data_IF_379370118415
#
_entry.id   IF_379370118415
#
_cell.length_a   1.000
_cell.length_b   1.000
_cell.length_c   1.000
_cell.angle_alpha   90.00
_cell.angle_beta   90.00
_cell.angle_gamma   90.00
#
_symmetry.space_group_name_H-M   'P 1'
#
loop_
_entity.id
_entity.type
_entity.pdbx_description
1 polymer ?
#
# COMPACT_ATOMS: atom_id res chain seq x y z
N UNK A 1 -27.13 25.96 13.09
CA UNK A 1 -25.78 25.80 14.00
C UNK A 1 -25.27 26.98 13.89
N UNK A 2 -24.45 27.71 15.09
CA UNK A 2 -23.76 28.39 14.45
C UNK A 2 -22.02 28.20 14.57
N UNK A 3 -21.19 28.44 13.11
CA UNK A 3 -20.07 27.83 13.33
C UNK A 3 -19.37 28.53 14.33
N UNK A 4 -18.57 27.18 14.96
CA UNK A 4 -17.45 27.70 15.94
C UNK A 4 -16.37 28.24 15.73
N UNK A 5 -16.41 29.29 15.69
CA UNK A 5 -14.46 30.27 15.24
C UNK A 5 -13.94 29.84 16.29
N UNK A 6 -12.56 30.07 15.60
CA UNK A 6 -11.46 29.59 16.39
C UNK A 6 -10.17 30.61 16.30
N UNK A 7 -9.38 31.39 17.12
CA UNK A 7 -8.28 32.16 16.89
C UNK A 7 -6.97 30.88 16.91
N UNK A 8 -5.62 31.56 16.36
CA UNK A 8 -4.66 31.02 16.25
C UNK A 8 -3.89 30.40 17.23
N UNK A 9 -4.61 30.66 18.59
CA UNK A 9 -3.58 30.23 19.63
C UNK A 9 -4.62 28.92 19.80
N UNK A 10 -5.79 28.68 19.57
CA UNK A 10 -7.08 27.81 19.85
C UNK A 10 -6.26 27.04 18.74
N UNK A 11 -6.02 26.72 17.13
CA UNK A 11 -5.53 26.09 16.05
C UNK A 11 -4.40 25.27 17.40
N UNK A 12 -3.60 26.39 17.58
CA UNK A 12 -2.13 24.99 17.91
C UNK A 12 -2.57 24.77 19.29
N UNK A 13 -3.25 25.00 20.17
CA UNK A 13 -3.38 24.36 21.03
C UNK A 13 -4.44 22.87 20.68
N UNK A 14 -5.04 22.79 19.47
CA UNK A 14 -6.17 22.17 18.93
C UNK A 14 -4.96 20.45 18.32
N UNK A 15 -4.26 21.58 17.34
CA UNK A 15 -3.03 21.11 16.74
C UNK A 15 -2.00 20.29 17.53
N UNK A 16 -1.62 20.78 18.94
CA UNK A 16 -0.80 19.92 19.91
C UNK A 16 -1.85 18.99 20.46
N UNK A 17 -2.89 19.40 21.11
CA UNK A 17 -3.45 18.15 21.84
C UNK A 17 -3.88 17.20 20.99
N UNK A 18 -4.33 16.97 19.95
CA UNK A 18 -5.35 16.38 18.95
C UNK A 18 -4.40 16.18 17.63
N UNK A 19 -3.31 15.05 17.58
CA UNK A 19 -3.03 14.66 16.46
C UNK A 19 -4.02 14.34 15.48
N UNK A 20 -4.93 13.89 15.39
CA UNK A 20 -5.85 13.52 14.37
C UNK A 20 -6.97 14.80 14.12
N UNK A 21 -6.68 15.98 14.30
CA UNK A 21 -6.76 17.23 13.83
C UNK A 21 -7.12 16.97 12.18
N UNK A 22 -8.35 17.31 11.53
CA UNK A 22 -7.94 17.44 10.11
C UNK A 22 -8.32 19.21 9.64
N UNK A 23 -7.32 19.57 9.11
CA UNK A 23 -6.86 21.22 8.84
C UNK A 23 -7.28 20.93 7.18
N UNK A 24 -8.30 21.81 6.73
CA UNK A 24 -8.96 21.97 5.49
C UNK A 24 -8.63 23.49 5.46
N UNK A 25 -7.94 23.33 3.85
CA UNK A 25 -8.02 24.78 3.10
C UNK A 25 -8.74 24.43 1.85
N UNK A 26 -9.64 25.51 2.17
CA UNK A 26 -10.89 25.78 0.95
C UNK A 26 -10.58 26.89 -0.27
N UNK A 27 -9.20 27.49 -0.13
CA UNK A 27 -9.18 27.66 -1.35
C UNK A 27 -8.57 27.39 -2.52
N UNK A 28 -8.74 27.89 -3.12
CA UNK A 28 -8.52 26.93 -5.00
C UNK A 28 -7.38 26.50 -5.02
N UNK A 29 -7.21 25.38 -5.82
CA UNK A 29 -5.79 24.57 -5.30
C UNK A 29 -4.13 25.18 -6.56
N UNK A 30 -4.59 25.92 -7.14
CA UNK A 30 -3.11 26.76 -7.25
C UNK A 30 -2.87 27.60 -6.30
N UNK A 31 -3.25 28.16 -4.99
CA UNK A 31 -3.24 29.22 -3.68
C UNK A 31 -2.92 27.74 -3.21
N UNK A 32 -3.47 26.77 -2.68
CA UNK A 32 -2.59 25.64 -1.69
C UNK A 32 -1.19 25.21 -2.17
N UNK A 33 -1.28 25.20 -3.77
CA UNK A 33 0.31 24.60 -4.27
C UNK A 33 1.50 25.36 -4.14
N UNK A 34 1.13 26.64 -3.95
CA UNK A 34 1.93 28.06 -3.80
C UNK A 34 2.14 28.07 -1.96
N UNK A 35 1.14 27.95 -1.60
CA UNK A 35 1.71 27.37 0.45
C UNK A 35 0.17 27.25 0.74
N UNK A 36 0.42 26.01 2.12
CA UNK A 36 -0.71 26.11 2.77
C UNK A 36 -0.21 25.92 4.02
N UNK A 37 -1.07 25.86 5.12
CA UNK A 37 -0.77 25.30 6.75
C UNK A 37 0.04 23.95 6.54
N UNK A 38 0.59 23.64 7.48
CA UNK A 38 1.64 22.41 7.21
C UNK A 38 0.57 20.82 7.43
N UNK A 39 0.22 20.34 6.72
CA UNK A 39 -0.28 18.95 6.94
C UNK A 39 -2.05 19.22 6.68
N UNK A 40 -2.32 20.63 5.77
CA UNK A 40 -3.70 20.51 5.77
C UNK A 40 -3.84 19.70 4.30
N UNK A 41 -4.90 19.05 4.13
CA UNK A 41 -5.99 18.97 2.79
C UNK A 41 -6.36 19.47 1.96
N UNK A 42 -6.60 19.99 1.03
CA UNK A 42 -7.41 20.92 -0.44
C UNK A 42 -8.15 20.38 -0.45
N UNK A 43 -9.54 20.95 0.07
CA UNK A 43 -10.53 21.19 -0.51
C UNK A 43 -11.30 22.10 -1.20
N UNK A 44 -10.97 22.45 -2.12
CA UNK A 44 -11.48 24.20 -2.64
C UNK A 44 -12.86 24.62 -2.37
N UNK A 45 -13.19 25.58 -1.94
CA UNK A 45 -15.16 25.55 -1.42
C UNK A 45 -16.15 25.17 -2.53
N UNK A 46 -15.61 25.18 -3.75
CA UNK A 46 -16.36 24.90 -4.81
C UNK A 46 -16.31 23.53 -5.15
N UNK A 47 -15.45 22.58 -4.75
CA UNK A 47 -15.46 21.00 -5.15
C UNK A 47 -16.06 20.81 -3.77
N UNK A 48 -15.98 21.05 -2.33
CA UNK A 48 -16.66 20.77 -1.43
C UNK A 48 -17.67 19.76 -1.34
N UNK A 49 -19.03 20.24 -1.99
CA UNK A 49 -20.28 19.22 -1.51
C UNK A 49 -19.83 17.86 -2.82
N UNK A 50 -18.84 17.62 -3.23
CA UNK A 50 -18.68 16.63 -4.50
C UNK A 50 -17.51 15.72 -3.03
N UNK A 51 -16.61 16.39 -3.17
CA UNK A 51 -15.24 16.04 -2.49
C UNK A 51 -15.08 15.88 -0.86
N UNK A 52 -16.02 16.35 -0.44
CA UNK A 52 -16.33 16.30 1.27
C UNK A 52 -15.97 14.46 1.85
N UNK A 53 -17.27 13.80 1.23
CA UNK A 53 -17.40 12.69 2.00
C UNK A 53 -16.45 11.86 1.47
N UNK A 54 -15.36 12.15 0.03
CA UNK A 54 -14.23 11.03 -0.06
C UNK A 54 -12.79 11.26 0.93
N UNK A 55 -13.09 12.70 1.11
CA UNK A 55 -11.89 13.23 1.90
C UNK A 55 -12.04 13.08 3.04
N UNK A 56 -13.20 13.39 3.86
CA UNK A 56 -13.53 13.47 5.37
C UNK A 56 -14.72 12.41 5.34
N UNK A 57 -14.12 11.05 5.18
CA UNK A 57 -15.40 9.98 5.31
C UNK A 57 -15.88 9.82 7.01
N UNK A 58 -15.67 10.38 8.16
CA UNK A 58 -15.35 10.35 9.26
C UNK A 58 -16.69 11.62 9.23
N UNK A 59 -17.48 11.46 9.70
CA UNK A 59 -18.46 12.53 9.89
C UNK A 59 -18.25 13.01 11.57
N UNK A 60 -17.87 12.26 12.28
CA UNK A 60 -17.03 12.60 13.89
C UNK A 60 -15.80 13.25 14.38
N UNK A 61 -15.07 13.38 12.80
CA UNK A 61 -14.01 14.12 13.19
C UNK A 61 -14.08 15.24 13.38
N UNK A 62 -12.95 15.92 14.01
CA UNK A 62 -12.61 17.48 14.39
C UNK A 62 -12.15 18.09 13.15
N UNK A 63 -12.34 19.24 12.55
CA UNK A 63 -11.86 19.69 11.25
C UNK A 63 -11.74 20.90 11.66
N UNK A 64 -10.77 21.24 11.45
CA UNK A 64 -10.53 22.97 11.35
C UNK A 64 -10.78 23.38 9.48
N UNK A 65 -11.83 24.29 9.14
CA UNK A 65 -11.62 24.92 8.00
C UNK A 65 -10.87 26.34 8.11
N UNK A 66 -9.87 26.60 6.92
CA UNK A 66 -9.63 27.77 6.75
C UNK A 66 -9.56 28.21 5.28
N UNK A 67 -9.16 29.91 5.54
CA UNK A 67 -9.24 30.61 4.11
C UNK A 67 -8.16 31.71 3.99
N UNK A 68 -8.06 32.45 3.20
CA UNK A 68 -6.66 33.42 2.91
C UNK A 68 -6.52 34.33 3.67
N UNK A 69 -7.87 35.05 4.77
CA UNK A 69 -7.82 35.87 5.65
C UNK A 69 -9.18 36.14 6.71
N UNK A 70 -8.81 36.80 7.42
CA UNK A 70 -10.10 37.10 8.25
C UNK A 70 -11.72 37.96 7.40
N UNK A 71 -11.17 38.44 6.20
CA UNK A 71 -11.53 39.28 5.29
C UNK A 71 -12.43 38.10 4.52
N UNK A 72 -12.40 36.79 4.36
CA UNK A 72 -12.84 35.70 3.45
C UNK A 72 -13.60 35.04 4.29
N UNK A 73 -14.57 34.88 3.97
CA UNK A 73 -16.19 34.25 4.04
C UNK A 73 -16.01 32.82 3.76
N UNK A 74 -15.02 32.37 3.20
CA UNK A 74 -14.82 31.12 1.95
C UNK A 74 -14.99 29.60 3.07
N UNK A 75 -14.08 30.29 4.36
CA UNK A 75 -14.10 29.18 5.20
C UNK A 75 -15.33 29.07 6.20
N UNK A 76 -15.55 29.95 6.46
CA UNK A 76 -17.20 30.05 6.83
C UNK A 76 -18.60 29.36 6.84
N UNK A 77 -17.83 29.25 5.02
CA UNK A 77 -19.46 28.76 4.32
C UNK A 77 -18.92 26.98 4.36
N UNK A 78 -17.94 27.17 3.84
CA UNK A 78 -17.13 25.66 4.18
C UNK A 78 -17.89 24.57 5.67
N UNK A 79 -17.38 25.81 6.48
CA UNK A 79 -17.77 24.98 7.54
C UNK A 79 -19.32 24.67 7.84
N UNK A 80 -20.31 25.68 7.01
CA UNK A 80 -21.86 25.81 7.32
C UNK A 80 -22.28 24.64 6.62
N UNK A 81 -21.71 24.71 5.08
CA UNK A 81 -22.07 23.40 4.00
C UNK A 81 -21.26 22.39 5.05
N UNK A 82 -20.26 21.94 4.98
CA UNK A 82 -20.17 20.05 6.31
C UNK A 82 -21.09 20.36 7.35
N UNK A 83 -21.24 21.21 8.18
CA UNK A 83 -22.19 20.26 9.03
C UNK A 83 -23.86 20.56 8.72
N UNK A 84 -24.09 21.15 7.86
CA UNK A 84 -25.73 20.94 6.69
C UNK A 84 -24.86 19.30 6.01
N UNK A 85 -23.97 18.93 5.70
CA UNK A 85 -23.79 16.98 5.32
C UNK A 85 -23.61 16.67 6.65
N UNK A 86 -23.60 16.99 8.02
CA UNK A 86 -23.76 16.04 8.84
C UNK A 86 -22.31 15.95 9.57
N UNK A 87 -21.14 16.42 9.76
CA UNK A 87 -20.46 16.55 10.28
C UNK A 87 -20.13 17.41 11.43
N UNK A 88 -19.74 16.36 12.99
CA UNK A 88 -20.68 17.61 14.01
C UNK A 88 -19.08 18.32 14.71
N UNK A 89 -18.00 18.11 14.57
CA UNK A 89 -17.11 18.44 15.00
C UNK A 89 -16.22 19.47 14.26
N UNK A 90 -16.90 20.95 13.44
CA UNK A 90 -16.75 21.84 12.53
C UNK A 90 -15.73 23.05 13.51
N UNK A 91 -14.97 23.29 12.81
CA UNK A 91 -14.00 24.97 13.36
C UNK A 91 -13.93 25.58 12.32
N UNK A 92 -14.14 27.15 12.54
CA UNK A 92 -13.78 27.90 11.87
C UNK A 92 -12.16 29.29 12.06
N UNK A 93 -11.67 28.99 11.48
CA UNK A 93 -9.84 29.33 11.53
C UNK A 93 -10.12 30.63 10.54
N UNK A 94 -10.76 31.82 11.13
CA UNK A 94 -10.44 33.02 10.60
C UNK A 94 -9.68 33.45 10.35
N UNK A 95 -8.46 33.86 10.47
CA UNK A 95 -7.23 34.03 11.12
C UNK A 95 -6.67 33.75 9.57
N UNK A 96 -7.11 32.43 8.77
CA UNK A 96 -6.61 31.93 7.75
C UNK A 96 -5.14 32.13 7.59
N UNK A 97 -4.35 31.71 6.45
CA UNK A 97 -3.03 31.84 5.78
C UNK A 97 -2.63 32.95 6.03
N UNK A 98 -2.71 34.09 6.30
CA UNK A 98 -2.21 35.42 6.26
C UNK A 98 -1.86 35.21 7.41
N UNK A 99 -3.15 35.28 8.98
CA UNK A 99 -2.46 35.40 10.03
C UNK A 99 -1.47 34.24 10.01
N UNK A 100 -1.56 33.05 9.67
CA UNK A 100 -0.76 32.25 9.80
C UNK A 100 0.92 32.55 9.55
N UNK A 101 0.89 32.98 8.46
CA UNK A 101 2.21 33.50 7.71
C UNK A 101 3.17 34.76 8.24
N UNK A 102 1.75 35.38 9.52
CA UNK A 102 2.77 36.50 9.57
C UNK A 102 3.11 35.94 11.01
N UNK A 103 2.42 35.31 11.50
CA UNK A 103 3.00 34.23 13.03
C UNK A 103 4.60 33.44 12.42
N UNK A 104 4.96 33.51 11.14
CA UNK A 104 6.12 32.74 10.79
C UNK A 104 5.74 31.20 11.26
N UNK A 105 4.45 30.42 11.37
CA UNK A 105 4.67 29.58 11.92
C UNK A 105 4.74 27.73 11.15
N UNK A 106 4.73 26.74 10.55
CA UNK A 106 4.90 25.72 9.62
C UNK A 106 4.51 26.05 8.43
N UNK A 107 4.45 26.42 7.21
CA UNK A 107 4.31 25.80 6.22
C UNK A 107 4.36 24.98 5.46
N UNK A 108 3.75 24.21 4.31
CA UNK A 108 4.22 23.71 3.16
C UNK A 108 3.97 24.17 1.68
N UNK A 109 4.29 23.77 0.78
CA UNK A 109 4.04 24.02 -0.54
C UNK A 109 4.11 23.07 -1.68
N UNK A 110 3.21 22.99 -2.35
CA UNK A 110 3.38 22.04 -3.49
C UNK A 110 1.39 20.98 -3.27
N UNK A 111 1.72 20.02 -4.17
CA UNK A 111 0.18 19.48 -4.28
C UNK A 111 -0.24 18.64 -2.93
N UNK A 112 -1.40 18.66 -2.65
CA UNK A 112 -1.42 17.88 -1.14
C UNK A 112 -0.77 16.73 -0.81
N UNK A 113 -0.98 16.25 0.36
CA UNK A 113 -0.25 15.47 0.58
C UNK A 113 -1.68 14.60 0.90
N UNK A 114 -2.21 14.03 0.12
CA UNK A 114 -2.96 12.98 0.29
C UNK A 114 -2.55 12.38 1.56
N UNK A 115 -3.71 12.31 2.53
CA UNK A 115 -3.41 11.18 3.99
C UNK A 115 -2.94 10.03 3.05
N UNK A 116 -2.48 9.33 3.47
CA UNK A 116 -2.64 7.56 3.22
C UNK A 116 -3.77 6.90 3.36
N UNK A 117 -4.44 7.35 2.43
CA UNK A 117 -5.67 6.79 1.77
C UNK A 117 -5.29 5.49 1.16
N UNK A 118 -5.71 4.27 2.34
CA UNK A 118 -5.25 3.34 1.40
C UNK A 118 -5.31 2.82 0.29
N UNK A 119 -4.70 2.76 -0.62
CA UNK A 119 -4.84 2.25 -1.97
C UNK A 119 -6.45 1.44 -1.86
N UNK A 120 -7.69 1.87 -2.80
CA UNK A 120 -9.13 1.24 -2.28
C UNK A 120 -9.74 0.68 -3.94
N UNK A 121 -10.27 -0.09 -4.09
CA UNK A 121 -11.46 -0.24 -4.90
C UNK A 121 -12.85 -0.22 -4.52
N UNK A 122 -13.46 -0.56 -5.60
CA UNK A 122 -15.11 -0.47 -5.10
C UNK A 122 -15.80 -1.71 -5.53
N UNK A 123 -16.99 -1.79 -5.05
CA UNK A 123 -17.60 -3.26 -5.15
C UNK A 123 -19.24 -2.17 -5.32
N UNK A 124 -19.65 -2.39 -6.45
CA UNK A 124 -20.84 -1.39 -6.99
C UNK A 124 -20.90 -0.49 -6.40
N UNK A 125 -19.64 0.34 -6.41
CA UNK A 125 -19.57 1.78 -5.67
C UNK A 125 -19.57 2.13 -4.44
N UNK A 126 -19.26 0.95 -3.28
CA UNK A 126 -19.04 0.67 -1.93
C UNK A 126 -17.17 0.78 -2.41
N UNK A 127 -16.97 1.65 -1.42
CA UNK A 127 -15.77 1.57 -1.23
C UNK A 127 -14.61 0.08 0.09
N UNK A 128 -13.64 -0.36 -0.75
CA UNK A 128 -13.12 -1.78 -0.60
C UNK A 128 -12.00 -1.10 -0.23
N UNK A 129 -11.03 -1.30 1.18
CA UNK A 129 -9.69 -1.47 1.15
C UNK A 129 -8.59 -2.06 0.82
N UNK A 130 -7.67 -1.62 -0.60
CA UNK A 130 -6.21 -2.70 -0.37
C UNK A 130 -5.13 -2.38 0.68
N UNK A 131 -4.87 -3.93 1.10
CA UNK A 131 -3.71 -4.56 2.45
C UNK A 131 -2.15 -5.06 1.51
N UNK A 132 -1.29 -4.26 1.43
CA UNK A 132 -0.17 -4.96 1.15
C UNK A 132 1.15 -4.12 0.58
N UNK A 133 1.95 -4.57 0.45
CA UNK A 133 3.27 -3.13 -0.35
C UNK A 133 2.47 -2.41 -1.58
N UNK A 134 3.10 -2.07 -2.02
CA UNK A 134 2.77 -0.94 -3.28
C UNK A 134 3.77 -1.29 -4.54
N UNK A 135 3.45 -1.84 -5.48
CA UNK A 135 4.75 -1.71 -6.76
C UNK A 135 4.48 -1.03 -7.27
N UNK A 136 5.51 -0.82 -7.99
CA UNK A 136 5.53 0.00 -9.18
C UNK A 136 5.89 -0.61 -10.63
N UNK A 137 5.52 -0.17 -11.74
CA UNK A 137 5.89 -0.32 -12.86
C UNK A 137 7.28 0.12 -13.10
N UNK A 138 8.29 -0.80 -13.60
CA UNK A 138 9.95 -1.19 -14.05
C UNK A 138 10.90 -1.67 -12.68
N UNK A 139 9.84 -1.92 -11.37
CA UNK A 139 10.47 -2.13 -10.06
C UNK A 139 10.27 -3.68 -10.14
N UNK A 140 11.03 -4.36 -9.29
CA UNK A 140 11.27 -6.00 -9.33
C UNK A 140 9.85 -6.24 -9.18
N UNK A 141 9.49 -7.24 -9.06
CA UNK A 141 7.99 -8.03 -8.56
C UNK A 141 8.52 -8.89 -7.20
N UNK A 142 8.02 -8.35 -6.07
CA UNK A 142 7.88 -9.68 -4.84
C UNK A 142 7.77 -11.08 -5.02
N UNK A 143 8.65 -11.71 -4.11
CA UNK A 143 8.07 -13.06 -4.79
C UNK A 143 7.19 -13.47 -3.77
N UNK A 144 6.61 -14.62 -3.68
CA UNK A 144 5.35 -15.08 -2.99
C UNK A 144 4.93 -16.74 -2.86
N UNK A 145 4.36 -16.95 -2.05
CA UNK A 145 4.11 -18.08 -1.72
C UNK A 145 2.19 -18.63 -2.02
N UNK A 146 2.61 -19.47 -2.85
CA UNK A 146 1.31 -19.89 -3.22
C UNK A 146 0.78 -21.46 -3.20
N UNK A 147 -0.20 -21.96 -3.49
CA UNK A 147 -0.38 -23.11 -3.88
C UNK A 147 -1.14 -24.20 -4.95
N UNK A 148 -0.80 -24.65 -5.61
CA UNK A 148 -1.64 -25.31 -6.58
C UNK A 148 -2.56 -26.32 -6.57
N UNK A 149 -3.21 -27.10 -7.52
CA UNK A 149 -4.52 -27.94 -7.36
C UNK A 149 -3.91 -28.95 -6.61
N UNK A 150 -2.89 -29.62 -6.28
CA UNK A 150 -1.89 -30.63 -5.65
C UNK A 150 -1.22 -30.28 -4.02
N UNK A 151 -2.03 -29.40 -3.60
CA UNK A 151 -1.63 -28.32 -2.41
C UNK A 151 0.48 -28.52 -2.26
N UNK A 152 0.51 -28.73 -3.26
CA UNK A 152 2.64 -28.43 -3.77
C UNK A 152 2.44 -26.81 -3.57
N UNK A 153 3.81 -26.38 -2.91
CA UNK A 153 4.29 -24.90 -3.06
C UNK A 153 4.88 -24.43 -4.15
N UNK A 154 4.30 -23.40 -4.40
CA UNK A 154 4.37 -22.93 -5.69
C UNK A 154 4.73 -20.94 -5.41
N UNK A 155 6.26 -20.72 -6.26
CA UNK A 155 6.82 -19.62 -5.68
C UNK A 155 6.33 -18.97 -7.47
N UNK A 156 7.45 -17.14 -7.18
CA UNK A 156 7.42 -16.46 -8.40
C UNK A 156 8.55 -17.38 -9.14
N UNK A 157 9.72 -17.92 -8.31
CA UNK A 157 10.63 -18.12 -8.27
C UNK A 157 10.52 -19.87 -9.49
N UNK A 158 9.86 -20.72 -9.29
CA UNK A 158 9.55 -21.66 -10.05
C UNK A 158 9.36 -21.15 -11.31
N UNK A 159 9.46 -19.70 -12.29
CA UNK A 159 9.25 -19.76 -13.48
C UNK A 159 9.75 -18.59 -14.16
N UNK A 160 11.27 -18.67 -13.36
CA UNK A 160 12.15 -17.84 -13.60
C UNK A 160 12.52 -17.86 -14.98
N UNK A 161 13.23 -16.67 -15.73
CA UNK A 161 13.35 -16.64 -16.95
C UNK A 161 12.47 -16.52 -17.71
N UNK A 162 10.95 -16.56 -17.19
CA UNK A 162 10.05 -16.48 -18.48
C UNK A 162 9.57 -15.35 -18.17
N UNK A 163 8.39 -14.75 -19.36
CA UNK A 163 7.72 -13.77 -19.19
C UNK A 163 6.40 -14.41 -18.05
N UNK A 164 6.46 -13.74 -17.87
CA UNK A 164 4.18 -14.02 -16.92
C UNK A 164 3.27 -12.59 -17.11
N UNK A 165 2.17 -13.26 -17.14
CA UNK A 165 0.91 -12.85 -16.44
C UNK A 165 0.67 -13.46 -15.03
N UNK A 166 0.46 -12.14 -14.35
CA UNK A 166 -0.49 -12.52 -13.05
C UNK A 166 -1.31 -12.10 -12.73
N UNK A 167 -2.95 -12.65 -13.18
CA UNK A 167 -3.98 -12.43 -12.93
C UNK A 167 -4.73 -12.64 -12.20
N UNK A 168 -5.32 -11.68 -11.53
CA UNK A 168 -5.99 -12.21 -10.03
C UNK A 168 -7.66 -11.64 -10.49
N UNK A 169 -8.51 -12.59 -9.07
CA UNK A 169 -10.35 -12.15 -9.19
C UNK A 169 -10.31 -12.76 -7.52
N UNK A 170 -11.09 -12.00 -7.41
CA UNK A 170 -12.27 -12.73 -6.00
C UNK A 170 -12.27 -13.42 -5.94
N UNK A 171 -12.93 -14.27 -6.69
CA UNK A 171 -13.37 -15.91 -6.94
C UNK A 171 -13.83 -16.27 -8.13
N UNK A 172 -13.08 -17.39 -8.65
CA UNK A 172 -13.69 -18.00 -9.99
C UNK A 172 -15.28 -18.65 -10.35
N UNK A 173 -15.96 -18.76 -9.11
CA UNK A 173 -17.27 -18.92 -8.82
C UNK A 173 -18.61 -17.84 -9.05
N UNK A 174 -17.77 -17.19 -10.00
CA UNK A 174 -18.21 -15.42 -10.10
C UNK A 174 -18.52 -15.11 -11.86
N UNK A 175 -18.99 -14.97 -12.24
CA UNK A 175 -18.99 -14.66 -13.50
C UNK A 175 -18.19 -13.81 -14.88
N UNK A 176 -17.62 -12.68 -14.11
CA UNK A 176 -16.34 -11.78 -14.44
C UNK A 176 -15.53 -12.40 -14.66
N UNK A 177 -15.03 -13.05 -13.35
CA UNK A 177 -14.24 -13.69 -13.60
C UNK A 177 -13.65 -15.39 -14.01
N UNK A 178 -14.43 -15.83 -14.40
CA UNK A 178 -15.01 -17.20 -14.94
C UNK A 178 -14.23 -16.43 -16.57
N UNK A 179 -15.04 -15.13 -17.29
CA UNK A 179 -14.76 -14.79 -18.17
C UNK A 179 -13.09 -14.12 -18.86
N UNK A 180 -12.72 -14.12 -17.45
CA UNK A 180 -11.10 -13.48 -17.77
C UNK A 180 -10.32 -14.53 -17.70
N UNK A 181 -10.63 -15.54 -17.15
CA UNK A 181 -9.76 -16.77 -17.13
C UNK A 181 -9.84 -17.84 -18.31
N UNK A 182 -10.90 -18.02 -18.98
CA UNK A 182 -10.79 -18.44 -20.66
C UNK A 182 -10.76 -17.47 -21.09
N UNK A 183 -10.20 -15.82 -21.54
CA UNK A 183 -10.20 -15.13 -22.39
C UNK A 183 -8.59 -15.06 -22.06
N UNK A 184 -7.45 -15.23 -21.41
CA UNK A 184 -6.64 -15.70 -21.41
C UNK A 184 -6.04 -17.36 -21.63
N UNK A 185 -6.90 -17.55 -21.15
CA UNK A 185 -6.59 -19.13 -21.71
C UNK A 185 -6.39 -19.47 -23.15
N UNK A 186 -7.39 -18.71 -24.06
CA UNK A 186 -7.73 -19.05 -25.37
C UNK A 186 -6.86 -18.05 -26.01
N UNK A 187 -6.51 -16.64 -25.52
CA UNK A 187 -5.62 -15.99 -26.69
C UNK A 187 -4.21 -15.94 -26.59
N UNK A 188 -3.93 -15.54 -24.97
CA UNK A 188 -2.67 -15.86 -24.39
C UNK A 188 -1.27 -16.51 -25.08
N UNK A 189 -2.42 -18.24 -24.56
CA UNK A 189 -1.63 -19.32 -24.86
C UNK A 189 -1.36 -19.57 -26.32
N UNK A 190 -2.29 -19.20 -27.19
CA UNK A 190 -2.43 -19.43 -28.26
C UNK A 190 -1.04 -18.58 -29.16
N UNK A 191 -0.95 -17.50 -29.12
CA UNK A 191 -0.17 -16.26 -29.37
C UNK A 191 1.40 -16.02 -28.94
N UNK A 192 1.26 -16.84 -27.99
CA UNK A 192 2.57 -16.34 -27.11
C UNK A 192 2.90 -17.44 -26.10
N UNK A 193 3.31 -18.85 -26.87
CA UNK A 193 3.58 -19.74 -25.86
C UNK A 193 4.87 -19.74 -24.87
N UNK A 194 5.59 -18.84 -25.36
CA UNK A 194 6.66 -18.60 -24.16
C UNK A 194 6.12 -18.08 -22.87
N UNK A 195 5.04 -17.29 -23.08
CA UNK A 195 4.41 -16.83 -21.97
C UNK A 195 3.82 -17.37 -20.53
N UNK A 196 4.08 -17.38 -19.55
CA UNK A 196 3.46 -18.22 -18.26
C UNK A 196 2.01 -17.32 -17.89
N UNK A 197 0.78 -17.73 -17.70
CA UNK A 197 -0.37 -16.99 -17.35
C UNK A 197 -0.45 -17.82 -15.89
N UNK A 198 -0.53 -17.36 -14.99
CA UNK A 198 -0.80 -17.02 -13.60
C UNK A 198 -2.25 -16.61 -13.43
N UNK A 199 -2.98 -17.32 -12.65
CA UNK A 199 -4.36 -17.28 -12.57
C UNK A 199 -4.94 -17.25 -10.88
N UNK A 200 -4.60 -16.23 -10.01
CA UNK A 200 -4.23 -16.31 -8.82
C UNK A 200 -5.69 -15.90 -7.78
N UNK A 201 -6.12 -16.68 -6.99
CA UNK A 201 -7.45 -16.26 -6.32
C UNK A 201 -7.63 -16.84 -5.00
N UNK A 202 -8.13 -16.52 -3.83
CA UNK A 202 -8.17 -17.69 -2.56
C UNK A 202 -9.17 -18.48 -2.67
N UNK A 203 -9.79 -18.81 -3.95
CA UNK A 203 -10.73 -20.29 -3.79
C UNK A 203 -9.39 -21.09 -3.40
N UNK A 204 -10.50 -22.26 -2.52
CA UNK A 204 -9.57 -23.36 -2.29
C UNK A 204 -9.06 -24.30 -3.26
N UNK A 205 -7.93 -25.14 -3.64
CA UNK A 205 -7.15 -25.38 -4.72
C UNK A 205 -8.79 -26.95 -5.55
N UNK A 206 -9.62 -26.98 -4.41
CA UNK A 206 -9.92 -28.13 -5.13
C UNK A 206 -11.39 -27.67 -5.33
N UNK A 207 -11.81 -26.38 -5.57
CA UNK A 207 -12.82 -25.27 -6.14
C UNK A 207 -12.24 -25.06 -7.50
N UNK A 208 -10.91 -24.64 -7.35
CA UNK A 208 -10.10 -23.98 -8.35
C UNK A 208 -10.10 -25.01 -9.77
N UNK A 209 -9.42 -26.36 -9.43
CA UNK A 209 -9.55 -27.87 -9.90
C UNK A 209 -10.76 -27.65 -10.16
N UNK A 210 -11.84 -27.90 -9.51
CA UNK A 210 -13.29 -28.24 -9.95
C UNK A 210 -13.99 -27.56 -11.81
N UNK A 211 -13.73 -25.77 -11.29
CA UNK A 211 -13.33 -24.67 -12.16
C UNK A 211 -12.73 -25.37 -13.26
N UNK A 212 -11.41 -25.40 -13.02
CA UNK A 212 -9.94 -26.07 -14.45
C UNK A 212 -10.70 -27.10 -15.50
N UNK A 213 -12.01 -27.87 -14.45
CA UNK A 213 -11.85 -29.12 -15.71
C UNK A 213 -13.48 -28.94 -16.00
N UNK A 214 -14.58 -28.59 -15.46
CA UNK A 214 -15.82 -27.96 -16.31
C UNK A 214 -15.35 -27.44 -17.44
N UNK A 215 -14.77 -26.35 -16.74
CA UNK A 215 -14.04 -24.99 -18.32
C UNK A 215 -13.00 -25.23 -19.60
N UNK A 216 -12.37 -26.31 -18.99
CA UNK A 216 -11.32 -26.89 -20.23
C UNK A 216 -9.93 -25.64 -20.13
N UNK A 217 -10.19 -25.51 -18.62
CA UNK A 217 -8.82 -24.17 -18.67
C UNK A 217 -7.50 -25.58 -17.90
N UNK A 218 -6.26 -25.43 -19.64
CA UNK A 218 -5.46 -26.71 -19.42
C UNK A 218 -4.08 -25.39 -19.80
N UNK A 219 -4.05 -24.06 -20.29
CA UNK A 219 -3.13 -23.19 -20.37
C UNK A 219 -2.67 -22.32 -19.75
N UNK A 220 -3.74 -21.97 -18.46
CA UNK A 220 -3.69 -21.23 -17.21
C UNK A 220 -3.37 -22.05 -16.11
N UNK A 221 -1.91 -21.57 -15.84
CA UNK A 221 -1.66 -22.49 -14.32
C UNK A 221 -2.41 -21.54 -13.14
N UNK A 222 -3.23 -22.41 -12.42
CA UNK A 222 -4.33 -21.38 -11.38
C UNK A 222 -3.59 -22.00 -9.81
N UNK A 223 -3.78 -21.10 -9.25
CA UNK A 223 -2.98 -20.82 -8.16
C UNK A 223 -4.33 -20.30 -6.66
N UNK A 224 -3.80 -20.96 -5.76
CA UNK A 224 -4.37 -20.52 -4.53
C UNK A 224 -3.54 -19.77 -3.46
N UNK A 225 -3.92 -18.45 -3.02
CA UNK A 225 -3.65 -17.71 -2.27
C UNK A 225 -3.92 -18.31 -0.86
N UNK A 226 -4.51 -19.29 -0.32
CA UNK A 226 -5.43 -19.43 0.60
C UNK A 226 -4.93 -18.93 1.85
N UNK A 227 -3.51 -19.75 2.01
CA UNK A 227 -3.37 -20.23 3.26
C UNK A 227 -2.89 -18.70 3.89
N UNK A 228 -1.79 -18.13 3.30
CA UNK A 228 -1.13 -17.18 3.83
C UNK A 228 -1.45 -15.81 3.48
N UNK A 229 -2.34 -15.52 2.19
CA UNK A 229 -2.69 -14.06 1.66
C UNK A 229 -1.06 -13.37 0.89
N UNK A 230 -0.04 -14.25 0.56
CA UNK A 230 1.15 -14.21 0.60
C UNK A 230 1.24 -13.05 -0.59
N UNK A 231 0.66 -13.91 -2.06
CA UNK A 231 0.70 -12.79 -3.14
C UNK A 231 -0.80 -11.21 -3.00
N UNK A 232 -1.42 -12.02 -2.22
CA UNK A 232 -2.16 -10.40 -1.98
C UNK A 232 -1.66 -9.42 -1.27
N UNK A 233 -0.81 -9.72 -0.29
CA UNK A 233 0.10 -8.64 0.72
C UNK A 233 1.02 -8.36 -0.14
N UNK A 234 1.90 -9.18 -0.87
CA UNK A 234 3.19 -8.76 -1.50
C UNK A 234 2.87 -7.69 -2.69
N UNK A 235 1.36 -8.06 -3.56
CA UNK A 235 1.15 -7.04 -4.72
C UNK A 235 0.11 -5.76 -4.06
N UNK A 236 -0.38 -6.05 -2.73
CA UNK A 236 -1.42 -4.99 -2.66
C UNK A 236 -2.82 -5.40 -3.40
N UNK A 237 -2.54 -6.63 -3.44
CA UNK A 237 -4.34 -7.02 -3.69
C UNK A 237 -5.30 -7.39 -2.86
N UNK A 238 -4.75 -8.05 -1.23
CA UNK A 238 -5.68 -8.04 -1.04
C UNK A 238 -6.92 -6.98 -0.21
N UNK A 239 -8.03 -7.72 -0.39
CA UNK A 239 -9.33 -6.63 0.48
C UNK A 239 -9.81 -7.22 1.57
N UNK A 240 -9.35 -5.36 2.56
CA UNK A 240 -9.31 -5.73 4.02
C UNK A 240 -10.50 -6.65 4.17
N UNK A 241 -11.90 -5.77 3.94
CA UNK A 241 -12.85 -6.55 4.48
C UNK A 241 -13.66 -7.87 4.41
N UNK A 242 -13.07 -8.29 3.10
CA UNK A 242 -13.42 -9.95 2.61
C UNK A 242 -12.64 -10.69 2.50
N UNK A 243 -11.24 -10.02 2.61
CA UNK A 243 -9.88 -11.38 2.56
C UNK A 243 -10.05 -12.09 1.26
N UNK A 244 -10.75 -11.47 0.02
CA UNK A 244 -10.46 -11.90 -0.91
C UNK A 244 -9.25 -10.87 -1.90
N UNK A 245 -9.40 -11.41 -3.16
CA UNK A 245 -8.18 -10.72 -4.00
C UNK A 245 -9.08 -9.42 -5.08
N UNK A 246 -8.07 -8.14 -5.27
CA UNK A 246 -8.77 -7.53 -6.13
C UNK A 246 -8.50 -8.06 -7.26
N UNK A 247 -9.30 -7.72 -7.83
CA UNK A 247 -9.07 -8.04 -9.64
C UNK A 247 -8.03 -7.25 -9.99
N UNK A 248 -6.67 -7.88 -10.79
CA UNK A 248 -5.55 -7.09 -11.59
C UNK A 248 -4.95 -7.86 -12.92
N UNK A 249 -4.60 -7.22 -13.49
CA UNK A 249 -3.67 -7.90 -14.72
C UNK A 249 -2.21 -7.32 -14.07
N UNK A 250 -0.94 -7.68 -14.30
CA UNK A 250 0.38 -7.46 -14.11
C UNK A 250 1.17 -8.28 -15.10
N UNK A 251 1.83 -7.66 -15.84
CA UNK A 251 2.80 -8.14 -16.51
C UNK A 251 4.16 -8.27 -16.02
N UNK A 252 4.99 -9.49 -15.81
CA UNK A 252 6.61 -9.19 -15.63
C UNK A 252 7.58 -9.60 -16.53
N UNK A 253 8.87 -8.92 -16.92
CA UNK A 253 9.36 -9.28 -17.91
C UNK A 253 10.46 -11.05 -17.18
N UNK A 254 11.07 -11.45 -18.02
CA UNK A 254 12.23 -12.54 -18.08
C UNK A 254 12.86 -12.39 -16.61
N UNK A 255 13.26 -11.24 -16.56
CA UNK A 255 14.34 -10.91 -15.06
C UNK A 255 13.41 -10.73 -14.23
N UNK A 256 12.02 -10.90 -13.81
CA UNK A 256 10.83 -10.36 -12.89
C UNK A 256 10.99 -8.92 -12.49
N UNK A 257 10.56 -8.28 -13.67
CA UNK A 257 10.69 -6.93 -13.22
C UNK A 257 9.32 -6.72 -13.52
N UNK A 258 8.31 -5.81 -12.84
CA UNK A 258 6.91 -5.40 -13.43
C UNK A 258 6.80 -4.74 -14.51
N UNK A 259 6.18 -4.76 -15.47
CA UNK A 259 6.26 -4.05 -16.75
C UNK A 259 4.94 -3.29 -16.84
N UNK A 260 4.25 -4.03 -16.75
CA UNK A 260 2.50 -3.10 -16.32
C UNK A 260 1.54 -3.61 -15.27
N UNK A 261 1.10 -2.68 -14.91
CA UNK A 261 -0.11 -2.81 -13.62
C UNK A 261 -1.23 -2.39 -14.20
N UNK A 262 -2.46 -3.33 -13.82
CA UNK A 262 -3.58 -3.12 -14.11
C UNK A 262 -4.43 -3.04 -12.80
N UNK A 263 -4.98 -2.36 -11.92
CA UNK A 263 -5.93 -2.52 -10.90
C UNK A 263 -7.64 -2.26 -11.26
N UNK A 264 -8.08 -3.20 -10.99
CA UNK A 264 -9.49 -2.90 -11.66
C UNK A 264 -10.06 -2.12 -10.67
N UNK A 265 -10.86 -0.96 -10.91
CA UNK A 265 -11.18 0.16 -9.91
C UNK A 265 -12.86 -0.46 -9.37
N UNK A 266 -13.34 -1.28 -10.09
CA UNK A 266 -14.55 -1.85 -9.75
C UNK A 266 -14.66 -3.24 -10.13
N UNK A 267 -14.96 -3.88 -8.95
CA UNK A 267 -14.46 -5.50 -9.11
C UNK A 267 -14.86 -6.43 -9.74
N UNK A 268 -16.53 -5.76 -10.32
CA UNK A 268 -17.58 -6.15 -10.92
C UNK A 268 -16.97 -6.15 -12.19
N UNK A 269 -16.59 -5.17 -12.92
CA UNK A 269 -15.80 -4.71 -14.02
C UNK A 269 -14.96 -5.66 -14.86
N UNK A 270 -14.31 -5.79 -15.90
CA UNK A 270 -13.49 -6.76 -16.70
C UNK A 270 -12.04 -5.41 -17.01
N UNK A 271 -11.33 -6.31 -16.47
CA UNK A 271 -10.16 -5.89 -17.00
C UNK A 271 -10.20 -5.45 -18.52
N UNK A 272 -8.73 -4.44 -18.91
CA UNK A 272 -8.87 -3.98 -20.43
C UNK A 272 -7.93 -4.81 -21.27
N UNK A 273 -8.52 -6.26 -21.95
CA UNK A 273 -7.66 -6.80 -22.38
C UNK A 273 -6.34 -6.41 -23.34
N UNK A 274 -7.35 -5.54 -24.64
CA UNK A 274 -6.30 -5.22 -25.73
C UNK A 274 -5.43 -4.37 -24.97
N UNK A 275 -5.22 -3.36 -24.00
CA UNK A 275 -4.41 -2.72 -23.05
C UNK A 275 -2.95 -3.85 -22.63
N UNK A 276 -3.48 -4.74 -22.11
CA UNK A 276 -2.88 -5.81 -21.18
C UNK A 276 -2.44 -6.48 -22.39
N UNK A 277 -3.08 -7.06 -23.24
CA UNK A 277 -2.14 -7.71 -24.75
C UNK A 277 -1.26 -6.76 -25.40
N UNK A 278 -1.20 -5.65 -25.81
CA UNK A 278 -0.44 -4.15 -26.31
C UNK A 278 0.50 -4.73 -25.68
N UNK A 279 0.75 -4.48 -24.18
CA UNK A 279 1.87 -4.64 -23.42
C UNK A 279 2.15 -5.55 -23.15
N UNK A 280 1.54 -6.64 -23.39
CA UNK A 280 2.36 -8.04 -23.51
C UNK A 280 3.58 -7.71 -24.86
N UNK A 281 2.46 -7.78 -25.94
CA UNK A 281 3.61 -7.57 -27.10
C UNK A 281 4.43 -6.45 -27.16
N UNK A 282 4.61 -5.48 -26.41
CA UNK A 282 5.88 -4.62 -26.14
C UNK A 282 6.61 -5.48 -25.21
N UNK A 283 6.59 -6.46 -24.55
CA UNK A 283 7.33 -7.12 -23.36
C UNK A 283 8.13 -7.79 -23.71
N UNK A 284 7.14 -9.22 -24.39
CA UNK A 284 7.93 -9.95 -25.92
C UNK A 284 9.12 -10.09 -26.72
N UNK A 285 8.92 -8.50 -27.26
CA UNK A 285 9.48 -8.27 -28.16
C UNK A 285 10.62 -7.23 -27.62
N UNK A 286 10.94 -6.99 -26.52
CA UNK A 286 11.79 -5.99 -26.01
C UNK A 286 12.57 -7.10 -25.26
N UNK A 287 13.96 -6.36 -25.17
CA UNK A 287 14.99 -7.49 -23.91
C UNK A 287 14.33 -7.04 -22.30
N UNK A 288 14.37 -8.13 -21.73
CA UNK A 288 14.20 -7.47 -20.32
C UNK A 288 14.80 -6.43 -20.07
N UNK A 289 13.83 -5.57 -18.78
CA UNK A 289 14.80 -4.73 -17.99
C UNK A 289 16.34 -5.83 -17.16
N UNK A 290 17.31 -4.82 -16.93
CA UNK A 290 18.68 -5.09 -16.13
C UNK A 290 17.90 -5.68 -14.69
N UNK A 291 18.19 -6.78 -14.61
CA UNK A 291 17.74 -7.53 -13.32
C UNK A 291 18.61 -6.46 -12.57
N UNK A 292 17.25 -6.39 -11.62
CA UNK A 292 17.18 -5.33 -10.10
C UNK A 292 17.68 -6.13 -9.25
N UNK A 293 19.04 -6.30 -8.74
CA UNK A 293 19.21 -7.30 -8.25
C UNK A 293 19.33 -7.03 -6.87
N UNK A 294 18.00 -6.90 -6.49
CA UNK A 294 18.16 -7.14 -4.38
C UNK A 294 18.25 -8.78 -4.12
N UNK A 295 18.92 -9.76 -5.07
CA UNK A 295 19.88 -10.75 -4.44
C UNK A 295 20.66 -10.07 -3.88
N UNK A 296 21.54 -9.18 -3.79
CA UNK A 296 21.87 -7.87 -3.33
C UNK A 296 21.17 -7.71 -1.90
N UNK A 297 20.59 -7.86 -1.66
CA UNK A 297 19.03 -7.45 -0.60
C UNK A 297 18.81 -8.49 -0.75
N UNK A 298 19.11 -9.34 -0.58
CA UNK A 298 18.76 -10.82 -0.21
C UNK A 298 19.37 -11.36 1.54
N UNK A 299 18.81 -11.38 2.38
CA UNK A 299 19.74 -11.79 3.82
C UNK A 299 20.46 -13.26 3.53
N UNK A 300 21.93 -12.85 3.70
CA UNK A 300 22.90 -14.26 3.08
C UNK A 300 22.93 -15.00 4.62
N UNK A 301 22.11 -16.42 4.83
CA UNK A 301 22.52 -17.13 6.04
C UNK A 301 23.80 -17.11 6.58
N UNK A 302 23.65 -16.14 7.52
CA UNK A 302 24.69 -16.40 8.48
C UNK A 302 25.14 -17.62 9.14
N UNK A 303 26.84 -18.40 9.36
CA UNK A 303 26.98 -19.46 9.66
C UNK A 303 27.32 -19.32 10.98
N UNK A 304 27.38 -20.25 12.11
CA UNK A 304 28.16 -20.44 12.86
C UNK A 304 29.45 -20.00 13.35
N UNK A 305 29.46 -18.58 13.42
CA UNK A 305 30.92 -17.67 13.62
C UNK A 305 31.10 -16.28 13.20
N UNK A 306 29.75 -16.07 12.27
CA UNK A 306 30.05 -14.85 11.80
C UNK A 306 29.85 -13.63 13.21
N UNK A 307 31.09 -12.88 12.85
CA UNK A 307 31.22 -11.24 13.37
C UNK A 307 29.86 -10.64 13.73
N UNK A 308 29.73 -10.19 15.14
CA UNK A 308 28.61 -9.06 14.90
C UNK A 308 29.50 -7.77 14.53
N UNK A 309 29.07 -6.92 13.59
CA UNK A 309 29.53 -5.40 13.41
C UNK A 309 29.99 -4.39 14.44
N UNK A 310 30.75 -4.13 14.61
CA UNK A 310 31.20 -3.19 15.57
C UNK A 310 30.35 -1.92 15.60
N UNK A 311 30.68 -0.81 16.66
CA UNK A 311 29.57 -0.30 17.11
C UNK A 311 29.94 1.14 16.12
N UNK A 312 31.44 1.28 15.64
CA UNK A 312 31.35 2.79 14.95
C UNK A 312 30.53 2.11 13.17
N UNK A 313 30.15 0.93 12.50
CA UNK A 313 29.40 0.42 11.54
C UNK A 313 28.27 0.41 11.81
N UNK A 314 27.92 -0.29 13.14
CA UNK A 314 26.25 -0.09 13.26
C UNK A 314 25.85 1.58 13.51
N UNK A 315 26.82 2.52 14.39
CA UNK A 315 26.13 4.00 14.33
C UNK A 315 26.48 4.80 12.96
N UNK A 316 27.39 3.88 12.12
CA UNK A 316 27.01 5.20 10.49
C UNK A 316 25.71 4.42 9.75
N UNK A 317 25.21 3.20 9.77
CA UNK A 317 24.14 3.15 9.05
C UNK A 317 22.90 2.53 9.80
N UNK A 318 22.91 2.99 10.90
CA UNK A 318 21.24 3.32 11.57
C UNK A 318 21.46 4.57 10.85
N UNK A 319 22.23 5.87 11.23
CA UNK A 319 21.65 7.31 10.35
C UNK A 319 21.11 6.88 9.17
N UNK A 320 20.66 5.59 8.29
CA UNK A 320 20.23 5.57 6.54
C UNK A 320 18.59 4.96 7.32
N UNK A 321 18.44 4.97 8.48
CA UNK A 321 17.20 4.37 8.60
C UNK A 321 16.39 4.73 9.67
N UNK A 322 15.19 4.81 9.36
CA UNK A 322 13.91 6.02 9.79
C UNK A 322 13.71 5.69 11.35
N UNK A 323 14.30 5.87 12.22
CA UNK A 323 13.76 6.12 13.44
C UNK A 323 13.72 4.65 14.12
N UNK A 324 14.71 3.92 13.68
CA UNK A 324 15.32 2.36 14.55
C UNK A 324 16.26 3.38 15.44
N UNK A 325 16.16 2.57 17.10
CA UNK A 325 16.92 2.21 17.51
C UNK A 325 17.58 0.99 17.79
N UNK A 326 18.97 1.36 18.05
CA UNK A 326 20.05 0.52 18.79
C UNK A 326 20.10 0.06 19.94
N UNK A 327 20.10 -1.31 20.81
CA UNK A 327 19.84 -1.46 21.61
C UNK A 327 20.82 -2.32 22.31
N UNK A 328 21.91 -1.91 22.52
CA UNK A 328 22.98 -2.84 23.61
C UNK A 328 23.77 -2.94 22.49
N UNK A 329 24.06 -2.34 21.45
CA UNK A 329 24.66 -2.57 19.43
C UNK A 329 24.00 -3.72 19.31
N UNK A 330 23.61 -4.80 20.21
CA UNK A 330 23.21 -5.73 19.69
C UNK A 330 21.87 -6.05 19.00
N UNK A 331 20.90 -4.90 18.98
CA UNK A 331 19.67 -5.23 18.55
C UNK A 331 19.13 -4.56 17.71
N UNK A 332 18.36 -3.73 16.58
CA UNK A 332 17.54 -2.44 16.42
C UNK A 332 15.99 -3.00 16.42
N UNK A 333 15.42 -2.02 16.98
CA UNK A 333 13.91 -1.77 17.24
C UNK A 333 13.78 -0.83 17.05
N UNK A 334 12.22 -0.90 16.23
CA UNK A 334 11.40 -0.49 16.14
C UNK A 334 9.80 -0.22 16.26
N UNK A 335 9.11 0.57 16.89
CA UNK A 335 8.05 0.80 16.92
C UNK A 335 6.85 1.39 16.16
N UNK A 336 5.78 0.42 15.65
CA UNK A 336 4.99 0.75 14.72
C UNK A 336 3.47 1.11 15.56
N UNK A 337 2.87 2.24 15.25
CA UNK A 337 1.48 2.34 15.74
C UNK A 337 0.66 3.19 15.01
N UNK A 338 -0.66 2.52 15.07
CA UNK A 338 -2.06 1.89 14.09
C UNK A 338 -2.82 2.96 14.68
N UNK A 339 -3.82 2.66 13.55
CA UNK A 339 -5.45 2.87 14.07
C UNK A 339 -6.04 2.16 15.37
N UNK A 340 -5.95 1.08 14.52
CA UNK A 340 -6.26 -0.27 15.02
C UNK A 340 -5.70 -1.83 15.27
N UNK A 341 -6.57 -2.31 16.03
CA UNK A 341 -5.75 -3.84 16.40
C UNK A 341 -5.22 -4.55 14.95
N UNK A 342 -6.17 -4.49 13.89
CA UNK A 342 -6.60 -4.86 12.78
C UNK A 342 -5.55 -4.57 11.62
N UNK A 343 -5.48 -3.32 12.04
CA UNK A 343 -4.15 -2.84 10.65
C UNK A 343 -2.79 -3.13 11.31
N UNK A 344 -2.55 -3.36 12.53
CA UNK A 344 -1.22 -3.47 13.22
C UNK A 344 -1.51 -5.29 13.25
N UNK A 345 -2.10 -6.15 13.12
CA UNK A 345 -2.06 -7.61 12.37
C UNK A 345 -1.73 -7.48 10.94
N UNK A 346 -2.53 -6.86 10.18
CA UNK A 346 -2.28 -6.86 8.53
C UNK A 346 -0.72 -6.17 8.47
N UNK A 347 0.02 -5.34 9.41
CA UNK A 347 0.96 -5.45 8.64
C UNK A 347 2.27 -5.95 9.58
N UNK A 348 1.85 -6.61 10.53
CA UNK A 348 2.57 -7.56 11.09
C UNK A 348 2.57 -9.15 10.02
N UNK A 349 1.60 -9.62 9.37
CA UNK A 349 1.32 -10.58 8.29
C UNK A 349 2.44 -10.09 6.79
N UNK A 350 2.32 -8.66 6.43
CA UNK A 350 3.58 -8.35 5.58
C UNK A 350 4.68 -8.66 6.29
N UNK A 351 5.02 -8.53 7.08
CA UNK A 351 5.90 -8.01 7.55
C UNK A 351 6.74 -9.76 8.11
N UNK A 352 5.68 -11.14 8.35
CA UNK A 352 6.16 -11.76 8.10
C UNK A 352 6.40 -12.73 7.09
N UNK A 353 5.70 -12.25 5.38
CA UNK A 353 5.85 -12.48 4.51
C UNK A 353 7.14 -11.50 3.88
N UNK A 354 7.45 -10.84 3.81
CA UNK A 354 9.27 -10.08 4.24
C UNK A 354 10.03 -10.76 4.58
N UNK A 355 9.81 -11.66 6.19
CA UNK A 355 10.94 -12.01 7.01
C UNK A 355 11.13 -13.39 6.23
N UNK A 356 10.14 -13.70 5.76
CA UNK A 356 10.21 -15.52 5.20
C UNK A 356 11.02 -15.33 3.85
N UNK A 357 10.35 -14.38 2.74
CA UNK A 357 11.33 -14.40 1.52
C UNK A 357 12.83 -13.95 1.87
N UNK A 358 12.76 -13.11 3.15
CA UNK A 358 14.14 -12.69 3.69
C UNK A 358 15.24 -13.67 4.23
N UNK A 359 14.27 -14.65 4.72
CA UNK A 359 15.03 -15.51 5.24
C UNK A 359 15.70 -15.45 6.63
N UNK A 360 15.48 -14.26 7.35
CA UNK A 360 15.76 -13.31 8.41
C UNK A 360 14.37 -13.15 9.48
N UNK A 361 14.56 -13.62 10.61
CA UNK A 361 12.85 -13.80 11.07
C UNK A 361 13.32 -12.57 12.37
N UNK A 362 12.32 -11.63 12.34
CA UNK A 362 12.37 -10.77 13.81
C UNK A 362 11.85 -11.27 14.65
N UNK A 363 11.90 -10.57 16.02
CA UNK A 363 10.78 -10.75 17.17
C UNK A 363 9.92 -9.95 16.86
N UNK A 364 8.72 -10.19 17.01
CA UNK A 364 7.47 -9.22 17.06
C UNK A 364 6.64 -9.15 18.31
N UNK A 365 6.56 -8.12 18.63
CA UNK A 365 5.46 -7.98 20.00
C UNK A 365 4.15 -7.04 19.61
N UNK A 366 3.00 -7.67 19.51
CA UNK A 366 1.88 -7.07 18.79
C UNK A 366 1.13 -6.74 20.34
N UNK A 367 0.79 -5.58 20.97
CA UNK A 367 0.08 -4.36 21.51
C UNK A 367 -0.97 -3.54 21.18
N UNK A 368 -2.10 -4.19 21.19
CA UNK A 368 -3.02 -3.54 20.75
C UNK A 368 -2.94 -2.78 19.46
N UNK A 369 -2.50 -1.70 18.96
CA UNK A 369 -2.39 -1.15 17.94
C UNK A 369 -0.82 -0.77 17.76
N UNK A 370 -0.25 -1.14 18.75
CA UNK A 370 1.06 -0.86 18.56
C UNK A 370 1.96 -2.66 18.10
N UNK A 371 2.76 -2.59 17.07
CA UNK A 371 4.16 -3.52 16.45
C UNK A 371 5.25 -3.20 16.76
N UNK A 372 5.84 -3.67 17.96
CA UNK A 372 6.98 -3.61 18.28
C UNK A 372 8.16 -4.60 17.54
N UNK A 373 8.79 -4.31 16.65
CA UNK A 373 9.60 -5.03 15.71
C UNK A 373 11.04 -4.68 16.43
N UNK A 374 11.97 -6.52 16.54
CA UNK A 374 13.03 -6.65 16.90
C UNK A 374 13.88 -6.95 15.87
N UNK A 375 14.92 -6.91 15.66
CA UNK A 375 15.79 -7.11 14.28
C UNK A 375 16.91 -7.49 15.29
N UNK A 376 17.79 -8.94 15.32
CA UNK A 376 19.04 -9.36 15.53
C UNK A 376 19.20 -10.49 14.75
N UNK A 377 20.74 -11.19 14.79
CA UNK A 377 21.65 -11.60 14.01
C UNK A 377 21.24 -12.97 15.29
N UNK A 378 20.45 -13.85 15.79
CA UNK A 378 21.57 -14.75 16.76
C UNK A 378 22.09 -15.81 16.71
N UNK A 379 22.80 -16.11 15.58
CA UNK A 379 24.22 -17.30 15.83
C UNK A 379 25.51 -16.11 15.77
N UNK A 380 24.83 -15.03 15.26
CA UNK A 380 26.28 -14.08 15.48
C UNK A 380 26.52 -13.36 16.82
N UNK A 381 25.13 -13.22 17.95
CA UNK A 381 25.08 -12.71 19.15
C UNK A 381 25.24 -11.47 18.97
N UNK A 382 24.45 -10.61 17.70
CA UNK A 382 24.92 -9.27 17.67
C UNK A 382 24.31 -8.54 16.51
N UNK A 383 24.19 -7.52 15.96
CA UNK A 383 24.05 -7.19 14.52
C UNK A 383 24.67 -7.64 13.36
N UNK A 384 23.98 -7.80 12.13
CA UNK A 384 25.08 -8.05 10.97
C UNK A 384 24.23 -7.23 10.04
N UNK A 385 24.96 -7.15 8.67
CA UNK A 385 24.04 -6.68 7.38
C UNK A 385 22.89 -6.79 7.25
N UNK A 386 22.24 -8.30 7.72
CA UNK A 386 20.96 -8.83 7.09
C UNK A 386 20.15 -7.80 8.60
N UNK A 387 20.84 -7.35 9.42
CA UNK A 387 19.64 -6.60 10.35
C UNK A 387 19.17 -5.34 10.06
N UNK A 388 20.11 -4.78 9.11
CA UNK A 388 20.49 -3.18 8.70
C UNK A 388 19.16 -3.49 7.34
N UNK A 389 19.81 -4.60 6.15
CA UNK A 389 19.07 -4.78 5.07
C UNK A 389 17.51 -5.36 5.46
N UNK A 390 16.84 -5.81 6.33
CA UNK A 390 15.72 -6.27 6.42
C UNK A 390 15.03 -5.13 7.42
N UNK A 391 15.59 -3.77 8.35
CA UNK A 391 15.38 -2.84 8.65
C UNK A 391 14.89 -1.85 7.32
N UNK A 392 15.42 -1.63 6.57
CA UNK A 392 15.84 -0.78 5.23
C UNK A 392 14.56 -0.93 4.46
N UNK A 393 14.44 -2.35 4.48
CA UNK A 393 12.89 -2.92 3.69
C UNK A 393 11.65 -2.67 4.33
N UNK A 394 11.97 -2.67 5.73
CA UNK A 394 10.76 -2.11 6.71
C UNK A 394 10.31 -0.99 6.13
N UNK A 395 11.40 0.36 6.31
CA UNK A 395 11.17 1.81 6.30
C UNK A 395 10.71 2.03 4.46
N UNK A 396 11.16 0.94 3.92
CA UNK A 396 10.92 1.38 2.24
C UNK A 396 9.23 0.93 2.06
N UNK A 397 8.36 0.24 2.87
CA UNK A 397 6.90 -0.35 2.54
C UNK A 397 6.15 0.60 4.14
N UNK A 398 6.80 1.61 4.96
CA UNK A 398 6.53 2.46 5.99
C UNK A 398 6.65 4.00 5.57
#
# INVERSE_FOLDING_TARGET
>A
MDVKVITRNELLEIIKKNKAVIIVDVLDRSSYQKEHIKEAISIPLSELAESAAKCLPNKNSTIVVYCGSFECSASTKAAEALMSMGYLNVMDYKGGLKDYREAHLPMESGSAKKETQLPSVTFQGSPLTLVGRKITVNGPAPNFVVVNEAMNRVTLDDFKGKVKILTSFLSLDTPVCDLQVKAFNQNVATLYPEVVVLGISKDLPFAQRRFCILNHIDQVTVLSDYQHSSFGINYGLLIKENNLLARAVIILDANDNVRYIQIIDEVTHAPNYEEALDQLNKVVHSSPLPKIDYASIHCVPCEKGTPPLDNETIMRRLKNLSNWQCVDDLKLVKTFEFKDFFEAKYFLDLLACIAEEQGHHPTFNLAYNKLRVTLTTHVAGGLTDNDFLLAKIIDEIT
#
